data_IF_349151200432
#
_entry.id   IF_349151200432
#
_cell.length_a   1.000
_cell.length_b   1.000
_cell.length_c   1.000
_cell.angle_alpha   90.00
_cell.angle_beta   90.00
_cell.angle_gamma   90.00
#
_symmetry.space_group_name_H-M   'P 1'
#
loop_
_entity.id
_entity.type
_entity.pdbx_description
1 polymer ?
#
# COMPACT_ATOMS: atom_id res chain seq x y z
N UNK A 1 8.14 12.54 -8.20
CA UNK A 1 7.96 12.66 -7.25
C UNK A 1 6.34 13.13 -6.99
N UNK A 2 5.12 11.65 -6.64
CA UNK A 2 4.05 12.20 -5.73
C UNK A 2 4.22 12.89 -4.63
N UNK A 3 3.51 13.74 -4.01
CA UNK A 3 3.09 14.63 -2.57
C UNK A 3 1.67 14.71 -2.20
N UNK A 4 2.13 14.01 -1.25
CA UNK A 4 0.44 13.85 -0.02
C UNK A 4 0.78 14.43 1.57
N UNK A 5 0.59 15.49 1.80
CA UNK A 5 0.91 15.79 3.37
C UNK A 5 2.11 15.96 3.77
N UNK A 6 2.51 14.80 4.55
CA UNK A 6 4.24 14.66 4.83
C UNK A 6 4.97 13.44 4.36
N UNK A 7 4.17 13.16 3.15
CA UNK A 7 5.61 11.86 2.63
C UNK A 7 4.96 12.44 1.22
N UNK A 8 6.53 11.92 0.42
CA UNK A 8 6.58 11.79 -1.24
C UNK A 8 6.22 10.27 -1.29
N UNK A 9 5.89 9.93 -2.94
CA UNK A 9 6.21 8.71 -3.33
C UNK A 9 6.87 8.76 -4.49
N UNK A 10 8.16 8.21 -4.79
CA UNK A 10 9.27 8.09 -5.75
C UNK A 10 9.43 6.43 -5.95
N UNK A 11 10.15 6.78 -7.59
CA UNK A 11 10.76 5.22 -7.77
C UNK A 11 11.65 4.97 -6.90
N UNK A 12 11.88 3.84 -6.82
CA UNK A 12 12.82 2.83 -5.84
C UNK A 12 14.07 3.22 -6.31
N UNK A 13 15.17 2.87 -5.32
CA UNK A 13 16.29 3.04 -5.41
C UNK A 13 17.27 1.93 -4.64
N UNK A 14 18.05 1.42 -5.57
CA UNK A 14 18.77 0.49 -5.00
C UNK A 14 19.25 0.07 -3.59
N UNK A 15 19.23 1.24 -2.93
CA UNK A 15 19.79 1.65 -1.23
C UNK A 15 18.44 1.20 -1.25
N UNK A 16 17.12 1.35 -1.00
CA UNK A 16 15.86 1.18 -0.45
C UNK A 16 15.83 -0.07 -0.56
N UNK A 17 16.11 -0.74 -1.33
CA UNK A 17 15.65 -2.33 -1.56
C UNK A 17 15.94 -3.37 0.15
N UNK A 18 17.63 -3.21 0.23
CA UNK A 18 18.00 -3.47 1.34
C UNK A 18 17.43 -3.47 2.49
N UNK A 19 16.78 -2.00 2.90
CA UNK A 19 16.42 -1.66 3.72
C UNK A 19 14.83 -2.22 4.08
N UNK A 20 14.33 -2.21 3.40
CA UNK A 20 12.72 -2.63 3.10
C UNK A 20 13.04 -3.83 2.95
N UNK A 21 13.43 -4.79 2.53
CA UNK A 21 14.03 -6.03 3.00
C UNK A 21 13.71 -6.52 4.05
N UNK A 22 15.03 -5.84 4.69
CA UNK A 22 15.21 -6.44 5.88
C UNK A 22 14.37 -6.30 7.22
N UNK A 23 13.73 -4.95 6.97
CA UNK A 23 12.59 -4.47 7.76
C UNK A 23 10.94 -4.36 7.71
N UNK A 24 10.70 -4.94 6.95
CA UNK A 24 9.50 -5.56 5.94
C UNK A 24 9.07 -6.88 5.28
N UNK A 25 9.83 -7.61 4.87
CA UNK A 25 10.67 -9.15 4.50
C UNK A 25 10.96 -10.26 5.24
N UNK A 26 11.69 -9.86 6.13
CA UNK A 26 12.51 -10.26 6.74
C UNK A 26 12.03 -10.30 8.28
N UNK A 27 11.47 -9.53 8.71
CA UNK A 27 10.00 -9.63 9.90
C UNK A 27 8.75 -10.36 9.65
N UNK A 28 9.02 -11.70 9.63
CA UNK A 28 7.57 -12.69 9.25
C UNK A 28 6.58 -12.09 10.13
N UNK A 29 6.48 -11.71 11.32
CA UNK A 29 5.21 -11.13 11.89
C UNK A 29 4.54 -9.89 11.61
N UNK A 30 5.26 -9.07 10.71
CA UNK A 30 5.05 -7.64 10.11
C UNK A 30 4.72 -8.08 8.44
N UNK A 31 5.06 -8.93 7.75
CA UNK A 31 5.24 -9.41 6.68
C UNK A 31 3.08 -10.28 6.51
N UNK A 32 3.24 -11.11 7.41
CA UNK A 32 2.00 -12.04 7.25
C UNK A 32 0.67 -11.07 7.61
N UNK A 33 0.89 -9.35 8.30
CA UNK A 33 0.07 -8.53 8.11
C UNK A 33 -0.23 -7.92 6.86
N UNK A 34 0.89 -7.69 6.09
CA UNK A 34 1.34 -6.72 5.02
C UNK A 34 0.16 -7.21 3.74
N UNK A 35 0.60 -8.83 4.07
CA UNK A 35 0.89 -9.70 2.68
C UNK A 35 -0.24 -11.08 2.69
N UNK A 36 -1.02 -11.81 2.16
CA UNK A 36 -2.21 -13.20 2.41
C UNK A 36 -0.99 -14.03 1.64
N UNK A 37 0.52 -14.12 1.12
CA UNK A 37 1.03 -14.96 0.66
C UNK A 37 1.68 -15.14 1.32
N UNK A 38 1.90 -16.50 1.56
CA UNK A 38 2.89 -17.27 2.33
C UNK A 38 4.01 -16.65 2.42
N UNK A 39 5.38 -16.14 3.77
CA UNK A 39 6.33 -16.55 3.57
C UNK A 39 7.18 -17.00 3.09
N UNK A 40 8.38 -16.62 2.48
CA UNK A 40 9.23 -17.83 1.88
C UNK A 40 11.02 -16.86 2.14
N UNK A 41 11.80 -17.69 2.17
CA UNK A 41 13.46 -17.72 2.28
C UNK A 41 13.66 -16.82 1.31
N UNK A 42 13.72 -15.59 0.67
CA UNK A 42 14.13 -14.73 -0.38
C UNK A 42 15.14 -13.85 0.12
N UNK A 43 16.13 -14.07 -0.70
CA UNK A 43 16.99 -12.73 -0.37
C UNK A 43 17.20 -11.68 -1.32
N UNK A 44 17.44 -10.45 -0.56
CA UNK A 44 17.01 -8.92 -1.06
C UNK A 44 17.28 -8.96 -2.19
N UNK A 45 18.39 -9.32 -2.86
CA UNK A 45 19.14 -9.26 -4.14
C UNK A 45 18.43 -9.77 -5.18
N UNK A 46 17.80 -10.73 -4.94
CA UNK A 46 16.29 -11.77 -5.83
C UNK A 46 15.62 -10.59 -6.77
N UNK A 47 15.82 -11.18 -7.67
CA UNK A 47 14.45 -10.36 -8.31
C UNK A 47 12.90 -10.88 -8.35
N UNK A 48 12.93 -11.89 -7.15
CA UNK A 48 11.70 -12.59 -6.42
C UNK A 48 11.85 -11.80 -5.32
N UNK A 49 11.96 -10.78 -5.27
CA UNK A 49 11.72 -10.26 -3.63
C UNK A 49 10.70 -8.86 -4.15
N UNK A 50 9.73 -8.85 -2.99
CA UNK A 50 8.70 -8.08 -3.22
C UNK A 50 9.02 -5.98 -3.40
N UNK A 51 10.41 -5.94 -2.76
CA UNK A 51 10.88 -4.96 -2.79
C UNK A 51 11.84 -5.02 -3.97
N UNK A 52 12.20 -6.05 -4.95
CA UNK A 52 13.14 -5.81 -6.04
C UNK A 52 12.57 -4.38 -6.78
N UNK A 53 13.50 -3.81 -7.41
CA UNK A 53 13.44 -3.09 -8.48
C UNK A 53 12.90 -3.54 -9.92
N UNK A 54 11.53 -3.28 -10.52
CA UNK A 54 10.99 -3.57 -11.25
C UNK A 54 11.43 -2.86 -12.40
N UNK A 55 11.11 -3.48 -13.71
CA UNK A 55 11.47 -2.81 -15.25
C UNK A 55 10.80 -1.37 -15.23
N UNK A 56 11.11 -0.59 -15.89
CA UNK A 56 9.99 1.02 -15.80
C UNK A 56 8.48 0.56 -16.43
N UNK A 57 8.78 -0.44 -17.59
CA UNK A 57 7.27 -0.70 -18.24
C UNK A 57 6.51 -1.93 -16.97
N UNK A 58 7.13 -2.59 -15.90
CA UNK A 58 6.17 -3.14 -14.93
C UNK A 58 4.80 -2.62 -14.50
N UNK A 59 3.78 -3.64 -14.44
CA UNK A 59 2.85 -3.20 -13.71
C UNK A 59 2.88 -4.37 -12.68
N UNK A 60 2.63 -4.08 -11.57
CA UNK A 60 2.29 -3.43 -10.92
C UNK A 60 3.56 -1.95 -10.58
N UNK A 61 2.98 -1.02 -10.69
CA UNK A 61 4.16 0.51 -10.31
C UNK A 61 4.60 0.23 -8.69
N UNK A 62 5.57 0.37 -8.10
CA UNK A 62 6.09 -0.14 -7.16
C UNK A 62 6.64 1.43 -6.45
N UNK A 63 6.38 1.64 -5.40
CA UNK A 63 6.96 3.10 -4.96
C UNK A 63 8.04 3.14 -3.88
N UNK A 64 8.67 3.73 -3.48
CA UNK A 64 9.57 3.96 -1.93
C UNK A 64 8.84 5.50 -1.61
N UNK A 65 8.63 5.12 -0.31
CA UNK A 65 7.82 5.93 0.17
C UNK A 65 8.65 7.05 1.20
N UNK A 66 8.92 8.40 1.23
CA UNK A 66 9.66 8.99 1.67
C UNK A 66 8.58 10.20 3.12
N UNK A 67 9.23 10.34 3.90
CA UNK A 67 9.04 11.34 4.96
C UNK A 67 9.39 12.95 4.13
N UNK A 68 8.57 13.46 3.95
CA UNK A 68 9.38 14.87 3.20
C UNK A 68 10.40 16.05 4.38
N UNK A 69 9.57 15.93 5.72
CA UNK A 69 10.57 16.58 6.81
C UNK A 69 11.96 16.33 6.64
N UNK A 70 12.37 14.57 6.66
CA UNK A 70 13.75 14.67 6.61
C UNK A 70 14.28 13.96 5.62
N UNK A 71 13.71 13.63 4.90
CA UNK A 71 13.76 13.25 3.01
C UNK A 71 13.88 11.45 3.15
N UNK A 72 13.85 10.79 4.80
CA UNK A 72 13.88 9.51 4.99
C UNK A 72 12.92 8.47 4.12
N UNK A 73 13.67 7.74 3.86
CA UNK A 73 12.69 6.06 3.39
C UNK A 73 11.73 5.72 4.70
N UNK A 74 10.72 6.08 4.42
CA UNK A 74 9.31 5.50 5.20
C UNK A 74 9.08 3.84 5.01
N UNK A 75 8.98 3.58 3.64
CA UNK A 75 8.39 2.49 3.42
C UNK A 75 8.10 2.47 1.78
N UNK A 76 7.30 1.36 1.84
CA UNK A 76 6.75 0.87 0.23
C UNK A 76 5.25 0.91 -0.22
N UNK A 77 4.52 1.29 -1.10
CA UNK A 77 3.42 1.12 -1.50
C UNK A 77 3.31 1.05 -3.40
N UNK A 78 2.34 0.54 -3.48
CA UNK A 78 1.81 0.10 -4.73
C UNK A 78 0.48 0.28 -4.89
N UNK A 79 0.44 0.37 -6.58
CA UNK A 79 -1.19 -0.17 -7.10
C UNK A 79 -0.54 -1.82 -7.85
N UNK A 80 -1.60 -2.73 -7.28
CA UNK A 80 -1.60 -4.28 -8.50
C UNK A 80 -2.73 -4.39 -7.90
N UNK A 81 -3.01 -5.74 -9.22
CA UNK A 81 -4.19 -5.83 -9.54
C UNK A 81 -5.17 -5.32 -10.48
N UNK A 82 -3.84 -4.19 -11.15
CA UNK A 82 -4.65 -3.27 -12.34
C UNK A 82 -5.61 -4.43 -13.24
N UNK A 83 -7.07 -3.96 -13.25
CA UNK A 83 -7.75 -3.84 -14.63
C UNK A 83 -8.17 -3.05 -15.38
N UNK A 84 -7.21 -2.88 -16.49
CA UNK A 84 -7.46 -1.95 -17.31
C UNK A 84 -8.98 -1.78 -18.50
N UNK A 85 -9.45 -3.12 -18.03
CA UNK A 85 -10.71 -2.80 -19.08
C UNK A 85 -12.25 -2.09 -17.96
N UNK A 86 -11.78 -2.81 -16.60
CA UNK A 86 -12.59 -2.03 -15.34
C UNK A 86 -12.13 -1.04 -14.92
N UNK A 87 -10.97 -0.53 -15.15
CA UNK A 87 -10.24 0.80 -14.59
C UNK A 87 -9.89 0.69 -13.43
N UNK A 88 -9.94 -0.59 -12.50
CA UNK A 88 -9.37 -0.98 -11.36
C UNK A 88 -8.49 -1.20 -10.80
N UNK A 89 -7.69 -1.39 -9.43
CA UNK A 89 -6.83 -1.92 -9.33
C UNK A 89 -7.28 -1.45 -7.59
N UNK A 90 -6.33 -2.76 -6.77
CA UNK A 90 -5.73 -2.71 -5.53
C UNK A 90 -4.65 -1.60 -4.72
N UNK A 91 -4.50 -0.99 -3.78
CA UNK A 91 -3.19 -0.53 -3.65
C UNK A 91 -3.37 -1.27 -1.96
N UNK A 92 -2.00 -0.91 -1.81
CA UNK A 92 -1.07 -1.62 -0.64
C UNK A 92 0.15 -0.61 0.03
N UNK A 93 0.11 -0.56 0.76
CA UNK A 93 1.66 0.00 1.65
C UNK A 93 2.06 -0.73 3.23
N UNK A 94 3.40 -0.73 3.25
CA UNK A 94 4.03 -1.11 4.41
C UNK A 94 4.90 -0.02 4.64
N UNK A 95 4.54 0.38 6.30
CA UNK A 95 5.20 1.72 6.40
C UNK A 95 6.48 0.37 7.65
N UNK A 96 7.99 1.03 7.66
CA UNK A 96 8.94 0.63 8.80
C UNK A 96 8.43 1.01 9.73
N UNK A 97 8.86 0.09 11.01
CA UNK A 97 8.86 0.07 12.34
C UNK A 97 8.47 1.42 12.98
N UNK A 98 9.98 2.45 12.41
CA UNK A 98 9.83 3.71 13.23
C UNK A 98 8.84 4.85 12.17
N UNK A 99 8.29 4.47 11.68
CA UNK A 99 7.59 5.14 11.14
C UNK A 99 6.15 5.43 10.82
N UNK A 100 5.93 4.27 12.18
CA UNK A 100 4.37 3.72 12.30
C UNK A 100 3.73 4.59 13.54
N UNK A 101 2.84 4.72 13.55
CA UNK A 101 1.96 6.01 14.72
C UNK A 101 2.07 7.33 14.28
N UNK A 102 2.96 7.44 13.08
CA UNK A 102 3.27 9.30 12.74
C UNK A 102 1.85 9.68 11.98
N UNK A 103 1.07 8.95 11.85
CA UNK A 103 -0.25 9.45 10.60
C UNK A 103 0.43 9.66 9.31
N UNK A 104 1.30 9.18 8.76
CA UNK A 104 1.59 9.19 7.40
C UNK A 104 1.13 8.05 6.26
N UNK A 105 0.68 6.99 6.98
CA UNK A 105 -0.62 6.01 6.25
C UNK A 105 -1.72 6.19 5.28
N UNK A 106 -1.97 7.61 6.08
CA UNK A 106 -3.33 8.27 5.00
C UNK A 106 -2.66 9.32 4.29
N UNK A 107 -1.43 9.46 4.69
CA UNK A 107 -1.01 10.50 3.81
C UNK A 107 -0.19 9.84 2.17
N UNK A 108 0.10 8.48 2.69
CA UNK A 108 0.17 7.37 1.30
C UNK A 108 -0.77 6.96 0.70
N UNK A 109 -1.80 6.78 1.06
CA UNK A 109 -3.19 6.02 0.87
C UNK A 109 -3.74 7.26 -0.08
N UNK A 110 -3.87 8.63 0.03
CA UNK A 110 -3.88 10.03 -0.40
C UNK A 110 -2.55 9.94 -1.93
N UNK A 111 -1.99 9.88 -1.71
CA UNK A 111 -1.26 9.71 -2.35
C UNK A 111 -0.95 8.66 -3.75
N UNK A 112 -1.22 7.88 -3.36
CA UNK A 112 -2.07 6.61 -4.19
C UNK A 112 -3.55 7.10 -5.13
N UNK A 113 -4.33 7.65 -4.08
CA UNK A 113 -5.86 7.77 -4.65
C UNK A 113 -5.31 9.08 -5.84
N UNK A 114 -4.13 9.77 -5.70
CA UNK A 114 -4.14 10.58 -6.68
C UNK A 114 -3.27 9.83 -8.11
N UNK A 115 -2.34 9.24 -7.57
CA UNK A 115 -1.91 8.40 -8.78
C UNK A 115 -3.24 7.41 -9.27
N UNK A 116 -3.88 6.98 -8.55
CA UNK A 116 -4.84 6.17 -9.14
C UNK A 116 -5.75 6.85 -10.16
N UNK A 117 -6.70 7.96 -9.25
CA UNK A 117 -7.67 8.63 -10.30
C UNK A 117 -6.69 9.42 -11.33
N UNK A 118 -5.88 10.15 -11.11
CA UNK A 118 -5.79 11.56 -11.75
C UNK A 118 -4.57 11.30 -12.95
N UNK A 119 -3.58 10.17 -12.29
CA UNK A 119 -2.53 9.83 -13.28
C UNK A 119 -3.04 8.47 -14.19
N UNK A 120 -3.43 7.73 -13.52
CA UNK A 120 -3.49 6.29 -14.18
C UNK A 120 -5.35 6.37 -15.05
N UNK A 121 -6.01 7.40 -14.43
CA UNK A 121 -7.34 7.81 -14.93
C UNK A 121 -8.67 6.23 -14.76
N UNK A 122 -8.08 5.55 -13.29
CA UNK A 122 -8.87 4.61 -12.66
C UNK A 122 -10.35 4.81 -11.80
N UNK A 123 -10.82 4.20 -12.70
CA UNK A 123 -12.68 4.45 -11.89
C UNK A 123 -13.07 4.28 -10.27
N UNK A 124 -12.08 2.88 -9.68
CA UNK A 124 -11.96 2.51 -8.47
C UNK A 124 -10.67 1.82 -7.62
N UNK A 125 -10.47 2.29 -6.57
CA UNK A 125 -9.52 1.78 -5.78
C UNK A 125 -10.06 0.61 -4.57
N UNK A 126 -9.58 -0.39 -4.45
CA UNK A 126 -9.77 -0.86 -3.16
C UNK A 126 -8.56 -1.36 -2.49
N UNK A 127 -9.13 -1.34 -1.17
CA UNK A 127 -8.04 -1.87 0.38
C UNK A 127 -8.74 -3.63 0.66
N UNK A 128 -7.84 -4.40 0.34
CA UNK A 128 -8.12 -5.54 0.91
C UNK A 128 -7.26 -5.52 2.22
N UNK A 129 -7.82 -6.29 3.33
CA UNK A 129 -7.11 -6.63 4.70
C UNK A 129 -7.19 -7.08 5.67
N UNK A 130 -6.52 -7.70 6.88
CA UNK A 130 -7.21 -8.33 7.63
C UNK A 130 -7.63 -7.43 8.61
N UNK A 131 -8.92 -7.97 9.25
CA UNK A 131 -10.04 -7.22 10.04
C UNK A 131 -9.13 -6.56 11.55
N UNK A 132 -8.14 -7.34 11.88
CA UNK A 132 -7.28 -6.90 12.74
C UNK A 132 -6.37 -5.74 12.74
N UNK A 133 -6.26 -5.57 11.54
CA UNK A 133 -5.45 -3.98 10.59
C UNK A 133 -5.68 -2.83 10.77
N UNK A 134 -5.99 -2.17 12.20
CA UNK A 134 -6.98 -0.79 12.54
C UNK A 134 -6.34 0.20 11.78
N UNK A 135 -5.23 -0.43 11.75
CA UNK A 135 -4.06 1.18 11.08
C UNK A 135 -4.77 1.80 9.84
N UNK A 136 -4.80 0.38 9.07
CA UNK A 136 -4.96 0.11 7.47
C UNK A 136 -6.44 0.54 6.98
N UNK A 137 -6.76 0.18 8.12
CA UNK A 137 -8.71 0.57 8.11
C UNK A 137 -8.18 1.77 8.06
N UNK A 138 -8.28 2.57 9.12
CA UNK A 138 -8.07 3.42 9.70
C UNK A 138 -8.30 5.05 8.50
N UNK A 139 -6.27 4.53 7.85
CA UNK A 139 -5.92 5.06 7.31
C UNK A 139 -6.73 5.21 5.95
N UNK A 140 -7.33 4.13 5.22
CA UNK A 140 -8.47 3.84 4.41
C UNK A 140 -9.41 4.99 4.29
N UNK A 141 -10.07 4.84 5.43
CA UNK A 141 -11.38 5.53 5.79
C UNK A 141 -11.44 6.74 6.20
N UNK A 142 -10.31 7.31 6.46
CA UNK A 142 -9.83 8.92 6.64
C UNK A 142 -9.46 9.51 5.19
N UNK A 143 -9.04 8.62 4.59
CA UNK A 143 -9.00 9.06 2.50
C UNK A 143 -10.26 9.00 2.48
N UNK A 144 -11.40 8.61 2.35
CA UNK A 144 -12.31 8.23 2.10
C UNK A 144 -13.02 7.31 1.88
N UNK A 145 -12.50 5.99 1.87
CA UNK A 145 -12.65 4.40 1.37
C UNK A 145 -13.75 4.37 2.38
N UNK A 146 -14.57 3.80 1.33
CA UNK A 146 -16.04 2.72 2.37
C UNK A 146 -15.84 1.55 2.69
N UNK A 147 -16.19 0.82 4.01
CA UNK A 147 -15.89 -0.73 4.08
C UNK A 147 -17.25 -1.30 3.47
N UNK A 148 -16.83 -2.12 2.23
CA UNK A 148 -18.22 -2.43 1.47
C UNK A 148 -18.33 -3.97 1.88
N UNK A 149 -17.31 -4.76 2.65
CA UNK A 149 -17.32 -6.20 3.30
C UNK A 149 -16.73 -6.39 3.98
N UNK A 150 -17.28 -7.82 4.70
CA UNK A 150 -15.98 -8.92 5.46
C UNK A 150 -16.02 -10.39 4.68
N UNK A 151 -14.86 -10.65 4.44
CA UNK A 151 -14.50 -12.01 4.06
C UNK A 151 -14.40 -12.92 5.15
N UNK A 152 -15.01 -13.56 5.94
CA UNK A 152 -15.00 -14.64 6.46
C UNK A 152 -14.22 -15.55 6.89
N UNK A 153 -12.80 -15.95 7.69
CA UNK A 153 -11.79 -16.80 7.56
C UNK A 153 -11.39 -16.54 6.31
N UNK A 154 -11.03 -15.38 5.60
CA UNK A 154 -10.77 -15.57 4.34
C UNK A 154 -8.86 -15.66 4.04
N UNK A 155 -8.08 -15.19 5.02
CA UNK A 155 -6.74 -15.72 5.23
C UNK A 155 -6.36 -16.25 6.04
N UNK A 156 -5.02 -16.90 6.21
CA UNK A 156 -4.53 -18.06 7.51
C UNK A 156 -3.31 -17.05 8.09
N UNK A 157 -3.21 -16.81 8.85
CA UNK A 157 -1.84 -15.98 9.56
C UNK A 157 -1.98 -16.71 10.90
N UNK A 158 -0.70 -16.66 11.18
CA UNK A 158 -0.22 -17.75 12.18
C UNK A 158 -0.56 -18.97 12.76
N UNK A 159 -1.40 -20.00 12.00
CA UNK A 159 -2.10 -20.83 12.29
C UNK A 159 -3.63 -20.97 12.42
N UNK A 160 -4.40 -19.47 12.37
CA UNK A 160 -5.82 -19.23 11.66
C UNK A 160 -5.78 -19.00 11.12
N UNK A 161 -7.62 -19.09 10.40
CA UNK A 161 -8.47 -18.32 9.81
C UNK A 161 -8.33 -17.47 10.39
N UNK A 162 -8.73 -16.09 9.66
CA UNK A 162 -8.89 -14.73 10.19
C UNK A 162 -9.45 -14.09 8.93
N UNK A 163 -10.55 -12.90 9.47
CA UNK A 163 -11.40 -12.34 8.40
C UNK A 163 -10.16 -11.30 7.47
N UNK A 164 -11.10 -11.05 6.47
CA UNK A 164 -10.66 -9.82 5.61
C UNK A 164 -11.67 -8.78 5.52
N UNK A 165 -10.96 -7.81 5.32
CA UNK A 165 -11.85 -6.32 5.45
C UNK A 165 -11.59 -5.87 4.14
N UNK A 166 -12.52 -5.36 3.27
CA UNK A 166 -12.94 -4.98 1.61
C UNK A 166 -13.33 -3.42 1.96
N UNK A 167 -12.31 -2.56 1.64
CA UNK A 167 -12.80 -1.45 1.38
C UNK A 167 -12.68 -0.69 0.02
N UNK A 168 -13.45 0.10 -0.49
CA UNK A 168 -13.18 0.74 -1.79
C UNK A 168 -13.59 2.06 -1.84
N UNK A 169 -13.09 2.59 -2.78
CA UNK A 169 -13.06 4.21 -2.98
C UNK A 169 -13.67 4.09 -4.76
N UNK A 170 -14.19 4.94 -5.17
CA UNK A 170 -14.80 5.59 -6.71
C UNK A 170 -14.12 6.76 -7.09
N UNK A 171 -14.26 6.94 -8.12
CA UNK A 171 -13.29 8.54 -8.72
C UNK A 171 -13.83 9.90 -8.61
N UNK A 172 -15.34 9.49 -8.77
CA UNK A 172 -16.59 10.37 -8.28
C UNK A 172 -16.91 10.54 -6.71
N UNK A 173 -16.25 9.44 -5.79
CA UNK A 173 -16.28 10.10 -4.62
C UNK A 173 -15.03 10.74 -4.45
N UNK A 174 -13.76 10.66 -4.69
CA UNK A 174 -12.77 11.37 -4.73
C UNK A 174 -12.81 12.65 -5.03
N UNK A 175 -13.65 13.07 -5.91
CA UNK A 175 -13.50 13.98 -6.81
C UNK A 175 -14.75 15.04 -5.95
N UNK A 176 -15.63 14.33 -5.26
CA UNK A 176 -16.20 14.92 -4.49
C UNK A 176 -15.67 15.75 -2.87
N UNK A 177 -14.90 14.69 -2.58
CA UNK A 177 -13.96 15.14 -1.25
C UNK A 177 -13.45 16.02 -1.60
N UNK A 178 -12.16 15.99 -2.55
CA UNK A 178 -11.26 17.40 -3.32
C UNK A 178 -12.22 18.49 -3.68
N UNK A 179 -13.27 18.71 -4.10
CA UNK A 179 -14.04 19.91 -4.43
C UNK A 179 -14.62 20.60 -2.95
N UNK A 180 -14.70 19.93 -2.20
CA UNK A 180 -15.04 20.12 -0.52
C UNK A 180 -13.75 20.99 0.17
N UNK A 181 -12.43 20.46 -0.39
CA UNK A 181 -11.32 21.38 0.56
C UNK A 181 -11.28 22.61 -0.34
#
# INVERSE_FOLDING_TARGET
>A
MLRAGKVGLRARDEADVAVLHAELYEDIAIYTIADSRPWRPISADSSASPYAIGEPHDDPPRFSVVELAGGELAGAALLWAIDSHNRSAHLGLSLRPSFRGRGLGTDVVLALCEYGFAVRGLHRLQVDTLASNAAMISAAVRAGFAQEGTLRGADWVNGEFVDEVILGLLASDWARLRGAQ
#
